data_IF_282403161524
#
_entry.id   IF_282403161524
#
_cell.length_a   1.000
_cell.length_b   1.000
_cell.length_c   1.000
_cell.angle_alpha   90.00
_cell.angle_beta   90.00
_cell.angle_gamma   90.00
#
_symmetry.space_group_name_H-M   'P 1'
#
loop_
_entity.id
_entity.type
_entity.pdbx_description
1 polymer ?
#
# COMPACT_ATOMS: atom_id res chain seq x y z
N UNK A 1 6.74 -18.24 40.80
CA UNK A 1 6.00 -16.56 40.72
C UNK A 1 7.21 -15.69 39.27
N UNK A 2 8.17 -15.48 39.49
CA UNK A 2 8.91 -14.62 38.44
C UNK A 2 8.41 -15.62 36.90
N UNK A 3 8.42 -17.02 37.00
CA UNK A 3 8.21 -18.01 35.76
C UNK A 3 6.54 -17.55 35.48
N UNK A 4 5.64 -17.43 36.12
CA UNK A 4 4.11 -17.48 35.76
C UNK A 4 4.08 -15.82 35.22
N UNK A 5 4.38 -14.81 35.73
CA UNK A 5 4.32 -13.36 35.63
C UNK A 5 4.93 -13.09 33.88
N UNK A 6 6.10 -13.60 33.71
CA UNK A 6 6.76 -13.84 32.11
C UNK A 6 6.00 -14.68 31.47
N UNK A 7 5.06 -15.54 31.58
CA UNK A 7 4.15 -16.38 30.95
C UNK A 7 2.92 -16.07 30.48
N UNK A 8 2.44 -15.18 31.32
CA UNK A 8 1.41 -13.88 31.26
C UNK A 8 1.39 -13.02 29.94
N UNK A 9 2.64 -12.56 30.00
CA UNK A 9 3.06 -11.55 29.38
C UNK A 9 3.33 -11.79 27.98
N UNK A 10 3.72 -13.26 27.71
CA UNK A 10 3.77 -13.53 26.37
C UNK A 10 3.01 -14.39 25.81
N UNK A 11 1.93 -14.76 26.66
CA UNK A 11 0.65 -14.66 26.40
C UNK A 11 -0.32 -14.00 25.89
N UNK A 12 -0.18 -12.61 26.39
CA UNK A 12 -0.72 -11.84 25.97
C UNK A 12 -0.25 -11.11 24.59
N UNK A 13 1.15 -10.97 24.62
CA UNK A 13 1.61 -10.57 23.16
C UNK A 13 1.12 -11.75 22.02
N UNK A 14 1.56 -12.46 22.20
CA UNK A 14 0.79 -13.57 21.04
C UNK A 14 -0.61 -13.63 20.66
N UNK A 15 -1.65 -13.20 21.88
CA UNK A 15 -3.16 -13.14 22.14
C UNK A 15 -3.22 -11.64 20.59
N UNK A 16 -2.39 -10.42 20.92
CA UNK A 16 -2.20 -9.69 19.96
C UNK A 16 -1.73 -9.53 18.79
N UNK A 17 -0.64 -10.19 18.77
CA UNK A 17 0.01 -10.41 17.50
C UNK A 17 -1.27 -11.22 16.74
N UNK A 18 -1.90 -12.11 16.87
CA UNK A 18 -2.80 -12.78 16.06
C UNK A 18 -4.03 -11.99 15.95
N UNK A 19 -4.59 -11.33 16.45
CA UNK A 19 -5.28 -10.35 16.71
C UNK A 19 -5.37 -9.44 15.31
N UNK A 20 -3.48 -9.12 15.30
CA UNK A 20 -3.19 -8.24 14.71
C UNK A 20 -3.14 -8.87 13.00
N UNK A 21 -2.15 -9.86 12.98
CA UNK A 21 -2.40 -10.44 11.88
C UNK A 21 -3.58 -11.52 11.32
N UNK A 22 -4.55 -11.73 12.03
CA UNK A 22 -6.00 -11.45 11.13
C UNK A 22 -6.74 -10.59 10.19
N UNK A 23 -6.64 -9.15 11.36
CA UNK A 23 -6.68 -8.32 10.54
C UNK A 23 -6.30 -8.25 9.40
N UNK A 24 -4.85 -8.10 8.88
CA UNK A 24 -4.16 -7.82 8.00
C UNK A 24 -4.68 -8.54 6.73
N UNK A 25 -4.85 -10.46 7.29
CA UNK A 25 -5.43 -11.31 6.74
C UNK A 25 -6.64 -10.82 5.96
N UNK A 26 -7.61 -10.25 6.93
CA UNK A 26 -9.23 -9.23 6.77
C UNK A 26 -8.50 -8.42 5.35
N UNK A 27 -7.89 -7.29 5.71
CA UNK A 27 -7.40 -6.05 4.72
C UNK A 27 -6.75 -6.94 3.52
N UNK A 28 -6.16 -7.92 3.05
CA UNK A 28 -5.65 -8.19 2.09
C UNK A 28 -6.82 -9.22 1.02
N UNK A 29 -8.02 -9.47 2.06
CA UNK A 29 -8.81 -10.02 0.74
C UNK A 29 -9.26 -8.88 0.61
N UNK A 30 -9.87 -8.10 1.44
CA UNK A 30 -10.46 -6.59 0.53
C UNK A 30 -10.08 -6.01 -0.25
N UNK A 31 -8.33 -5.81 0.01
CA UNK A 31 -7.58 -4.80 -1.29
C UNK A 31 -7.52 -5.68 -2.38
N UNK A 32 -7.87 -7.44 -2.19
CA UNK A 32 -7.83 -7.81 -4.15
C UNK A 32 -9.57 -8.01 -4.58
N UNK A 33 -10.43 -7.43 -3.76
CA UNK A 33 -11.86 -7.17 -4.34
C UNK A 33 -11.56 -6.12 -4.87
N UNK A 34 -11.35 -4.95 -4.65
CA UNK A 34 -10.69 -3.97 -5.57
C UNK A 34 -9.76 -3.62 -6.81
N UNK A 35 -10.78 -3.50 -7.93
CA UNK A 35 -10.16 -4.24 -9.20
C UNK A 35 -9.32 -3.20 -9.78
N UNK A 36 -8.74 -2.54 -8.68
CA UNK A 36 -7.22 -1.08 -9.04
C UNK A 36 -6.68 -1.98 -9.91
N UNK A 37 -5.25 -1.57 -10.63
CA UNK A 37 -4.59 -1.60 -10.81
C UNK A 37 -3.79 -0.80 -11.44
N UNK A 38 -1.74 -0.51 -10.99
CA UNK A 38 -1.35 0.53 -11.62
C UNK A 38 -0.97 0.53 -13.15
N UNK A 39 -1.53 -0.28 -14.07
CA UNK A 39 -1.35 -0.34 -15.45
C UNK A 39 -1.94 1.15 -16.52
N UNK A 40 -1.21 1.75 -16.83
CA UNK A 40 -1.92 2.84 -17.83
C UNK A 40 -2.13 2.26 -19.00
N UNK A 41 -3.49 3.06 -19.29
CA UNK A 41 -4.19 2.22 -20.51
C UNK A 41 -4.45 3.75 -21.18
N UNK A 42 -3.93 3.83 -22.57
CA UNK A 42 -4.28 5.64 -23.44
C UNK A 42 -5.92 5.38 -23.23
N UNK A 43 -6.77 5.76 -22.71
CA UNK A 43 -8.02 5.85 -22.75
C UNK A 43 -8.46 7.35 -22.73
N UNK A 44 -8.67 7.60 -23.95
CA UNK A 44 -9.32 9.33 -23.90
C UNK A 44 -10.89 9.58 -23.49
N UNK A 45 -11.41 8.82 -22.56
CA UNK A 45 -12.49 9.25 -22.27
C UNK A 45 -12.34 9.83 -20.66
N UNK A 46 -12.97 10.98 -20.44
CA UNK A 46 -13.32 11.37 -18.78
C UNK A 46 -13.96 10.58 -18.37
N UNK A 47 -15.04 9.72 -18.33
CA UNK A 47 -15.36 8.72 -17.65
C UNK A 47 -14.48 7.39 -17.09
N UNK A 48 -13.90 6.98 -18.11
CA UNK A 48 -12.84 6.09 -17.52
C UNK A 48 -12.05 6.54 -16.49
N UNK A 49 -11.50 8.10 -16.53
CA UNK A 49 -11.04 8.73 -15.55
C UNK A 49 -10.93 8.85 -14.50
N UNK A 50 -12.42 8.72 -14.61
CA UNK A 50 -13.56 9.36 -13.36
C UNK A 50 -13.69 8.17 -12.58
N UNK A 51 -13.66 7.03 -13.06
CA UNK A 51 -13.89 5.77 -13.02
C UNK A 51 -12.10 4.94 -11.81
N UNK A 52 -11.34 5.44 -12.86
CA UNK A 52 -10.24 4.87 -12.53
C UNK A 52 -9.60 5.51 -11.14
N UNK A 53 -9.89 7.43 -10.74
CA UNK A 53 -9.52 7.86 -9.82
C UNK A 53 -10.32 7.65 -8.37
N UNK A 54 -11.51 7.15 -8.77
CA UNK A 54 -12.37 6.35 -7.66
C UNK A 54 -12.16 4.94 -7.39
N UNK A 55 -11.75 3.93 -8.38
CA UNK A 55 -10.89 2.43 -7.89
C UNK A 55 -9.92 2.87 -7.20
N UNK A 56 -8.61 3.91 -7.84
CA UNK A 56 -7.59 4.29 -6.91
C UNK A 56 -7.85 4.40 -5.59
N UNK A 57 -8.49 5.65 -5.12
CA UNK A 57 -9.03 6.48 -4.02
C UNK A 57 -9.03 4.95 -2.89
N UNK A 58 -10.11 4.31 -3.36
CA UNK A 58 -10.83 2.98 -2.53
C UNK A 58 -9.67 2.13 -2.12
N UNK A 59 -8.57 1.94 -3.49
CA UNK A 59 -7.62 0.86 -3.27
C UNK A 59 -6.43 1.75 -2.31
N UNK A 60 -6.08 3.25 -2.23
CA UNK A 60 -4.94 3.45 -1.97
C UNK A 60 -5.56 3.58 -0.12
N UNK A 61 -6.84 4.48 0.02
CA UNK A 61 -6.85 4.18 1.46
C UNK A 61 -6.95 2.61 2.00
N UNK A 62 -7.68 1.32 1.52
CA UNK A 62 -7.26 0.16 1.70
C UNK A 62 -5.84 -0.23 1.75
N UNK A 63 -5.69 0.78 1.29
CA UNK A 63 -3.71 -0.49 1.48
C UNK A 63 -3.54 0.77 2.10
N UNK A 64 -3.14 1.96 2.83
CA UNK A 64 -2.68 2.46 4.53
C UNK A 64 -3.61 2.10 4.91
N UNK A 65 -4.62 1.56 5.09
CA UNK A 65 -5.46 0.84 6.49
C UNK A 65 -4.19 -0.43 6.79
N UNK A 66 -4.10 -1.53 5.80
CA UNK A 66 -3.74 -2.53 5.75
C UNK A 66 -2.08 -2.34 6.45
N UNK A 67 -1.33 -1.03 5.87
CA UNK A 67 0.14 -0.23 6.04
C UNK A 67 0.03 -0.66 7.56
N UNK A 68 -0.82 0.25 7.37
CA UNK A 68 -1.03 0.81 9.13
C UNK A 68 -1.20 -0.26 10.06
N UNK A 69 -1.98 -1.49 9.98
CA UNK A 69 -2.01 -2.32 10.65
C UNK A 69 -0.58 -3.20 10.49
N UNK A 70 0.10 -3.24 9.84
CA UNK A 70 1.52 -4.24 9.77
C UNK A 70 2.15 -3.06 10.37
N UNK A 71 2.76 -1.62 10.41
CA UNK A 71 3.18 -1.22 11.39
C UNK A 71 3.04 -1.66 13.11
N UNK A 72 1.60 -1.44 13.14
CA UNK A 72 1.53 -2.02 14.42
C UNK A 72 2.09 -3.24 15.07
N UNK A 73 1.91 -3.70 13.77
CA UNK A 73 2.25 -5.54 14.39
C UNK A 73 3.82 -5.51 14.47
N UNK A 74 4.52 -4.31 13.51
CA UNK A 74 6.10 -4.19 13.85
C UNK A 74 6.45 -3.67 14.82
N UNK A 75 5.60 -2.55 15.62
CA UNK A 75 6.03 -1.75 16.97
C UNK A 75 6.02 -2.71 17.51
N UNK A 76 5.19 -4.27 18.06
CA UNK A 76 4.72 -4.81 18.98
C UNK A 76 6.67 -5.66 18.99
N UNK A 77 7.39 -5.85 18.08
CA UNK A 77 8.34 -6.81 18.00
C UNK A 77 9.62 -5.84 18.05
N UNK A 78 9.70 -4.97 16.83
CA UNK A 78 10.66 -4.40 16.99
C UNK A 78 10.11 -2.56 16.42
N UNK A 79 10.45 -1.93 17.16
CA UNK A 79 10.71 -0.33 17.15
C UNK A 79 11.02 0.45 16.21
N UNK A 80 12.43 0.07 16.06
CA UNK A 80 13.42 0.65 15.49
C UNK A 80 13.00 0.52 13.93
N UNK A 81 12.43 -0.60 13.26
CA UNK A 81 12.36 -1.01 11.82
C UNK A 81 10.73 -0.99 12.10
N UNK A 82 9.52 -0.44 12.99
CA UNK A 82 8.33 -0.21 12.59
C UNK A 82 8.52 1.45 12.42
N UNK A 83 9.15 2.11 13.29
CA UNK A 83 9.78 3.84 12.86
C UNK A 83 9.95 3.80 11.44
N UNK A 84 10.92 3.31 10.45
CA UNK A 84 11.28 3.49 9.31
C UNK A 84 10.25 2.99 8.50
N UNK A 85 9.18 2.02 8.71
CA UNK A 85 8.04 1.46 8.09
C UNK A 85 7.45 2.40 7.96
N UNK A 86 6.64 3.44 9.31
CA UNK A 86 5.60 4.39 9.26
C UNK A 86 5.99 5.37 8.34
N UNK A 87 7.47 5.94 8.31
CA UNK A 87 8.15 6.88 7.15
C UNK A 87 7.90 6.30 5.56
N UNK A 88 7.65 5.03 5.67
CA UNK A 88 7.59 4.81 3.69
C UNK A 88 6.08 4.84 3.86
N UNK A 89 4.96 4.34 5.09
CA UNK A 89 3.50 4.76 4.86
C UNK A 89 2.90 6.12 4.55
N UNK A 90 3.99 7.16 5.31
CA UNK A 90 3.99 8.78 4.99
C UNK A 90 4.32 8.78 3.57
N UNK A 91 5.08 8.30 3.13
CA UNK A 91 5.73 8.53 1.63
C UNK A 91 4.86 8.05 0.37
N UNK A 92 4.18 6.84 0.70
CA UNK A 92 2.85 5.85 0.17
C UNK A 92 1.73 7.00 -0.36
N UNK A 93 1.81 7.99 1.44
CA UNK A 93 0.54 8.74 1.19
C UNK A 93 0.56 9.64 -0.37
N UNK A 94 1.93 10.42 -0.18
CA UNK A 94 2.21 11.47 -0.96
C UNK A 94 2.34 11.12 -2.02
N UNK A 95 3.04 9.73 -2.36
CA UNK A 95 3.02 9.30 -3.73
C UNK A 95 1.52 9.25 -4.20
N UNK A 96 1.06 8.49 -3.72
CA UNK A 96 -0.82 8.22 -4.21
C UNK A 96 -1.23 9.91 -4.42
N UNK A 97 -1.52 10.80 -3.26
CA UNK A 97 -1.75 12.40 -3.52
C UNK A 97 -1.19 12.67 -4.80
N UNK A 98 0.07 12.40 -5.00
CA UNK A 98 0.50 12.86 -6.38
C UNK A 98 -0.31 12.09 -7.53
N UNK A 99 -0.40 10.90 -7.54
CA UNK A 99 -0.71 10.13 -8.76
C UNK A 99 -2.54 10.96 -8.73
N UNK A 100 -3.16 10.64 -7.83
CA UNK A 100 -4.47 11.66 -7.49
C UNK A 100 -4.27 12.72 -8.22
N UNK A 101 -3.75 13.61 -8.61
CA UNK A 101 -3.48 15.02 -8.68
C UNK A 101 -2.79 14.95 -10.44
N UNK A 102 -1.87 14.01 -11.42
CA UNK A 102 -2.04 13.90 -12.29
C UNK A 102 -3.29 12.95 -12.67
N UNK A 103 -3.54 11.77 -12.40
CA UNK A 103 -5.21 11.86 -13.31
C UNK A 103 -5.79 12.69 -13.14
N UNK A 104 -6.17 13.87 -12.29
CA UNK A 104 -7.41 15.04 -12.56
C UNK A 104 -6.89 15.55 -13.32
N UNK A 105 -6.23 15.73 -13.37
CA UNK A 105 -5.46 16.63 -14.71
C UNK A 105 -5.75 16.02 -16.35
N UNK A 106 -5.36 14.81 -15.87
CA UNK A 106 -5.96 14.02 -17.45
C UNK A 106 -6.76 13.31 -17.26
N UNK A 107 -7.62 13.62 -16.84
CA UNK A 107 -9.20 13.44 -16.38
C UNK A 107 -10.12 14.86 -17.10
N UNK A 108 -9.49 15.79 -16.85
CA UNK A 108 -10.13 17.27 -17.65
C UNK A 108 -9.76 17.23 -19.15
N UNK A 109 -8.63 16.57 -19.91
CA UNK A 109 -8.14 16.81 -21.14
C UNK A 109 -7.63 14.93 -21.68
N UNK A 110 -8.88 14.26 -21.69
CA UNK A 110 -7.96 12.99 -21.81
C UNK A 110 -7.75 12.65 -23.58
N UNK A 111 -7.69 13.25 -23.90
CA UNK A 111 -7.11 13.22 -25.41
C UNK A 111 -5.09 12.98 -25.36
N UNK A 112 -4.80 13.61 -24.27
CA UNK A 112 -3.23 14.17 -23.57
C UNK A 112 -2.93 12.18 -23.53
N UNK A 113 -3.04 11.62 -23.76
CA UNK A 113 -2.85 10.10 -23.42
C UNK A 113 -2.50 9.56 -24.23
N UNK A 114 -3.02 9.53 -25.29
CA UNK A 114 -2.81 9.15 -26.99
C UNK A 114 -1.10 9.55 -27.59
N UNK A 115 -0.10 8.20 -27.24
CA UNK A 115 0.96 8.19 -27.86
C UNK A 115 1.75 8.62 -28.96
N UNK A 116 0.82 8.48 -29.96
CA UNK A 116 0.49 8.63 -31.39
C UNK A 116 0.08 9.56 -31.98
N UNK A 117 -0.04 10.76 -31.05
CA UNK A 117 -0.21 12.04 -32.02
C UNK A 117 0.21 13.00 -32.16
N UNK A 118 1.14 12.98 -33.17
CA UNK A 118 2.66 13.69 -33.32
C UNK A 118 1.81 15.53 -33.81
N UNK A 119 0.93 15.83 -33.26
CA UNK A 119 0.66 17.30 -32.94
C UNK A 119 0.46 17.72 -31.59
N UNK A 120 0.61 16.74 -30.37
CA UNK A 120 0.50 17.20 -29.26
C UNK A 120 1.17 18.23 -29.02
N UNK A 121 1.03 19.09 -28.40
CA UNK A 121 1.78 20.22 -27.61
C UNK A 121 2.71 19.34 -25.99
N UNK A 122 4.26 20.41 -25.74
CA UNK A 122 4.72 20.41 -24.98
C UNK A 122 4.23 20.16 -23.54
N UNK A 123 3.27 20.80 -23.16
CA UNK A 123 2.15 20.71 -22.07
C UNK A 123 1.72 19.37 -21.90
N UNK A 124 0.86 18.44 -22.83
CA UNK A 124 0.59 17.32 -23.26
C UNK A 124 1.49 16.39 -23.24
N UNK A 125 2.65 16.49 -23.29
CA UNK A 125 3.70 15.32 -23.26
C UNK A 125 4.36 15.09 -21.78
N UNK A 126 4.43 16.47 -21.14
CA UNK A 126 5.07 16.49 -19.94
C UNK A 126 4.02 16.21 -18.86
N UNK A 127 2.78 16.56 -18.80
CA UNK A 127 1.44 15.88 -18.26
C UNK A 127 1.22 14.04 -18.39
N UNK A 128 1.43 13.87 -19.51
CA UNK A 128 1.45 11.98 -19.78
C UNK A 128 3.02 11.59 -19.23
N UNK A 129 4.16 11.99 -19.32
CA UNK A 129 5.32 11.79 -17.91
C UNK A 129 5.25 11.61 -17.02
N UNK A 130 4.42 12.33 -16.42
CA UNK A 130 4.48 13.08 -14.99
C UNK A 130 3.40 12.08 -14.21
N UNK A 131 2.56 11.62 -15.17
CA UNK A 131 1.27 10.64 -14.95
C UNK A 131 1.91 9.09 -14.70
N UNK A 132 3.21 9.08 -15.60
CA UNK A 132 3.58 7.60 -15.60
C UNK A 132 4.83 7.36 -14.46
N UNK A 133 5.44 8.43 -14.22
CA UNK A 133 6.28 9.00 -13.18
C UNK A 133 5.55 8.59 -12.35
N UNK A 134 4.39 9.39 -11.64
CA UNK A 134 3.88 8.84 -10.56
C UNK A 134 3.46 8.06 -10.49
N UNK A 135 2.67 6.97 -11.31
CA UNK A 135 2.36 5.72 -10.80
C UNK A 135 3.45 4.91 -10.78
N UNK A 136 4.29 4.93 -11.68
CA UNK A 136 5.63 4.29 -11.67
C UNK A 136 6.18 4.13 -10.00
N UNK A 137 6.48 5.29 -9.06
CA UNK A 137 6.88 5.42 -8.29
C UNK A 137 5.86 5.34 -7.21
N UNK A 138 4.85 5.14 -7.15
CA UNK A 138 3.40 4.57 -6.60
C UNK A 138 3.74 2.87 -6.26
N UNK A 139 3.48 2.67 -7.65
CA UNK A 139 3.55 1.26 -7.34
C UNK A 139 4.74 0.63 -6.71
N UNK A 140 5.88 1.20 -7.39
CA UNK A 140 7.64 0.27 -6.78
C UNK A 140 7.45 0.76 -4.93
N UNK A 141 7.22 2.00 -4.79
CA UNK A 141 7.44 2.21 -3.32
C UNK A 141 6.41 1.16 -2.27
N UNK A 142 5.03 1.08 -3.09
CA UNK A 142 3.84 0.13 -2.33
C UNK A 142 4.88 -1.59 -2.96
N UNK A 143 5.23 -2.16 -3.49
CA UNK A 143 6.14 -3.08 -3.77
C UNK A 143 6.79 -3.28 -2.90
N UNK A 144 7.98 -2.53 -2.63
CA UNK A 144 8.75 -2.09 -1.70
C UNK A 144 8.72 -2.15 -0.32
N UNK A 145 7.47 -1.50 0.37
CA UNK A 145 6.75 -1.72 1.19
C UNK A 145 6.29 -3.33 1.49
N UNK A 146 5.67 -4.11 0.70
CA UNK A 146 5.39 -5.40 0.87
C UNK A 146 5.96 -6.44 1.32
N UNK A 147 7.77 -6.36 0.41
CA UNK A 147 8.97 -6.25 0.52
C UNK A 147 9.10 -6.57 2.01
N UNK A 148 9.35 -5.38 2.74
CA UNK A 148 10.04 -5.11 3.62
C UNK A 148 9.26 -5.68 4.95
N UNK A 149 7.86 -5.99 4.75
CA UNK A 149 6.63 -6.34 5.93
C UNK A 149 7.17 -8.30 5.50
N UNK A 150 7.26 -8.53 4.45
CA UNK A 150 6.87 -9.58 3.89
C UNK A 150 8.17 -10.61 4.85
N UNK A 151 9.68 -9.66 4.62
CA UNK A 151 10.77 -9.87 5.14
C UNK A 151 10.83 -9.95 6.71
N UNK A 152 10.87 -8.98 7.31
CA UNK A 152 9.65 -8.81 9.15
C UNK A 152 9.27 -9.83 9.20
N UNK A 153 8.12 -10.55 8.10
CA UNK A 153 7.10 -11.34 8.83
C UNK A 153 7.93 -12.47 9.24
N UNK A 154 8.59 -12.98 8.26
CA UNK A 154 9.36 -13.82 7.94
C UNK A 154 10.77 -13.86 8.88
N UNK A 155 11.48 -13.26 9.27
CA UNK A 155 12.41 -13.00 10.43
C UNK A 155 11.61 -13.16 11.86
N UNK A 156 10.25 -13.05 12.03
CA UNK A 156 10.24 -12.54 13.25
C UNK A 156 8.79 -13.18 13.76
N UNK A 157 7.88 -13.19 13.13
CA UNK A 157 6.48 -13.39 13.40
C UNK A 157 6.32 -14.67 13.05
N UNK A 158 6.99 -15.61 11.68
CA UNK A 158 6.58 -16.78 11.75
C UNK A 158 6.75 -18.38 12.63
N UNK A 159 8.31 -17.86 13.19
CA UNK A 159 8.08 -18.70 14.97
C UNK A 159 7.42 -18.42 15.55
N UNK A 160 7.54 -17.28 15.76
CA UNK A 160 6.45 -16.59 17.35
C UNK A 160 5.24 -17.12 16.91
N UNK A 161 4.32 -17.28 15.85
CA UNK A 161 2.56 -17.90 15.12
C UNK A 161 2.88 -19.23 15.91
N UNK A 162 3.94 -20.07 14.99
CA UNK A 162 4.09 -21.53 14.72
C UNK A 162 4.40 -22.01 15.96
N UNK A 163 4.82 -21.60 17.13
CA UNK A 163 5.42 -21.83 18.55
C UNK A 163 3.82 -21.90 19.55
N UNK A 164 2.75 -20.94 18.39
CA UNK A 164 1.41 -20.70 19.36
C UNK A 164 0.19 -21.79 19.42
N UNK A 165 0.56 -23.06 18.19
CA UNK A 165 -0.67 -23.89 17.58
C UNK A 165 0.30 -25.37 18.32
N UNK A 166 1.09 -25.16 18.97
CA UNK A 166 1.83 -26.80 19.34
C UNK A 166 1.83 -26.59 21.13
N UNK A 167 0.86 -25.66 21.39
CA UNK A 167 0.46 -25.46 23.11
C UNK A 167 -0.88 -25.83 23.44
#
# INVERSE_FOLDING_TARGET
MLTDVMTDERSKLQKTVKEHSDNLARLGKEIVEIKFNYKIIENTTEKYWENRIAEFKKYNEKAIEYYIQAHSLMNLIDKEQSGLFLLSISKLRQTGRRLLTDMGEVKNNPSIIKSKDKQQSKWSKDLREKLIESNTLCMNHEKNMSKIFREFYEKHLKDFLNESENI
#
